data_IF_825925151288
#
_entry.id   IF_825925151288
#
_cell.length_a   1.000
_cell.length_b   1.000
_cell.length_c   1.000
_cell.angle_alpha   90.00
_cell.angle_beta   90.00
_cell.angle_gamma   90.00
#
_symmetry.space_group_name_H-M   'P 1'
#
loop_
_entity.id
_entity.type
_entity.pdbx_description
1 polymer ?
#
# COMPACT_ATOMS: atom_id res chain seq x y z
N UNK A 1 -17.60 -19.13 21.54
CA UNK A 1 -17.64 -17.67 20.90
C UNK A 1 -16.17 -17.08 20.67
N UNK A 2 -15.11 -17.58 19.58
CA UNK A 2 -14.09 -17.14 19.23
C UNK A 2 -13.84 -15.58 19.01
N UNK A 3 -12.91 -15.00 19.94
CA UNK A 3 -12.57 -13.45 20.14
C UNK A 3 -11.58 -13.75 18.57
N UNK A 4 -11.96 -13.02 17.92
CA UNK A 4 -11.45 -12.65 16.48
C UNK A 4 -10.94 -11.24 16.89
N UNK A 5 -9.60 -11.17 16.42
CA UNK A 5 -9.23 -9.45 16.48
C UNK A 5 -8.72 -9.12 15.34
N UNK A 6 -8.92 -7.78 14.84
CA UNK A 6 -8.41 -6.61 13.42
C UNK A 6 -7.24 -7.13 13.11
N UNK A 7 -7.50 -7.72 12.16
CA UNK A 7 -6.34 -7.69 11.20
C UNK A 7 -5.53 -7.10 10.03
N UNK A 8 -4.35 -7.01 10.25
CA UNK A 8 -3.71 -5.66 8.63
C UNK A 8 -2.33 -6.49 8.31
N UNK A 9 -2.47 -7.16 7.06
CA UNK A 9 -1.20 -7.28 6.55
C UNK A 9 -1.45 -6.28 5.34
N UNK A 10 0.48 -6.69 4.98
CA UNK A 10 0.65 -5.71 3.61
C UNK A 10 1.95 -6.55 3.01
N UNK A 11 2.17 -6.00 1.78
CA UNK A 11 3.58 -6.77 1.16
C UNK A 11 3.66 -5.57 -0.26
N UNK A 12 5.04 -6.11 -0.61
CA UNK A 12 5.18 -5.63 -1.99
C UNK A 12 5.40 -6.41 -3.05
N UNK A 13 4.55 -6.42 -4.35
CA UNK A 13 5.16 -6.91 -5.51
C UNK A 13 5.91 -5.95 -6.36
N UNK A 14 6.61 -6.92 -7.20
CA UNK A 14 7.61 -6.35 -8.57
C UNK A 14 6.46 -6.90 -9.27
N UNK A 15 6.22 -5.52 -10.60
CA UNK A 15 5.50 -5.55 -11.65
C UNK A 15 6.98 -5.31 -12.79
N UNK A 16 6.79 -6.59 -13.35
CA UNK A 16 7.90 -6.97 -14.50
C UNK A 16 7.08 -6.89 -16.21
N UNK A 17 7.94 -7.04 -17.04
CA UNK A 17 7.26 -7.49 -18.78
C UNK A 17 6.70 -8.73 -18.24
N UNK A 18 6.71 -9.72 -17.41
CA UNK A 18 6.23 -11.19 -17.75
C UNK A 18 5.03 -11.25 -17.23
N UNK A 19 4.15 -9.91 -16.35
CA UNK A 19 3.29 -9.53 -15.65
C UNK A 19 2.36 -9.23 -16.77
N UNK A 20 2.83 -8.37 -18.09
CA UNK A 20 1.96 -8.36 -18.73
C UNK A 20 1.13 -9.04 -20.19
N UNK A 21 -0.03 -8.67 -20.25
CA UNK A 21 -0.99 -9.62 -21.13
C UNK A 21 -0.36 -10.32 -22.37
N UNK A 22 0.81 -9.11 -23.03
CA UNK A 22 1.46 -9.72 -24.25
C UNK A 22 2.52 -10.78 -23.99
N UNK A 23 3.45 -10.78 -22.90
CA UNK A 23 3.97 -11.55 -22.29
C UNK A 23 3.32 -13.08 -21.72
N UNK A 24 2.08 -12.90 -21.79
CA UNK A 24 1.21 -14.09 -21.28
C UNK A 24 0.69 -15.06 -22.52
N UNK A 25 0.85 -13.70 -23.80
CA UNK A 25 0.13 -14.22 -24.86
C UNK A 25 1.45 -14.97 -26.28
N UNK A 26 2.32 -14.31 -25.84
CA UNK A 26 3.85 -14.62 -26.51
C UNK A 26 3.69 -13.63 -27.50
N UNK A 27 3.08 -12.31 -27.44
CA UNK A 27 3.11 -11.72 -28.69
C UNK A 27 4.52 -11.16 -28.57
N UNK A 28 5.39 -10.77 -29.49
CA UNK A 28 6.25 -10.19 -29.59
C UNK A 28 6.36 -8.60 -29.49
N UNK A 29 6.18 -7.72 -28.79
CA UNK A 29 6.31 -6.30 -28.19
C UNK A 29 7.35 -5.64 -28.75
N UNK A 30 7.06 -5.04 -29.73
CA UNK A 30 8.20 -4.50 -30.52
C UNK A 30 7.87 -2.47 -30.02
N UNK A 31 7.55 -2.42 -28.95
CA UNK A 31 7.61 -1.30 -28.01
C UNK A 31 8.39 -1.53 -26.33
N UNK A 32 9.86 -0.78 -26.72
CA UNK A 32 10.61 -0.87 -25.56
C UNK A 32 9.83 -0.35 -23.92
N UNK A 33 8.70 0.06 -24.24
CA UNK A 33 8.14 0.68 -22.42
C UNK A 33 7.53 -0.09 -21.76
N UNK A 34 8.47 -0.70 -21.43
CA UNK A 34 8.89 -1.69 -20.32
C UNK A 34 7.63 -1.38 -19.30
N UNK A 35 6.75 -2.05 -18.58
CA UNK A 35 6.37 -0.94 -17.45
C UNK A 35 6.65 -1.84 -16.46
N UNK A 36 7.83 -1.34 -15.82
CA UNK A 36 8.62 -1.63 -14.48
C UNK A 36 7.96 -0.64 -13.48
N UNK A 37 7.12 -1.37 -12.62
CA UNK A 37 6.60 -0.85 -11.69
C UNK A 37 6.90 -1.82 -9.92
N UNK A 38 6.62 -0.87 -8.76
CA UNK A 38 5.84 -1.84 -7.29
C UNK A 38 4.70 -1.62 -7.10
N UNK A 39 4.21 -2.66 -6.33
CA UNK A 39 2.66 -2.47 -5.67
C UNK A 39 2.76 -2.62 -4.31
N UNK A 40 1.90 -1.92 -3.54
CA UNK A 40 1.85 -2.46 -2.30
C UNK A 40 0.13 -2.89 -2.07
N UNK A 41 0.30 -3.83 -1.54
CA UNK A 41 -1.31 -5.17 -1.53
C UNK A 41 -1.21 -4.25 0.11
N UNK A 42 -2.49 -4.53 0.47
CA UNK A 42 -2.69 -4.39 1.69
C UNK A 42 -4.50 -5.02 1.60
N UNK A 43 -4.74 -5.96 2.87
CA UNK A 43 -4.85 -6.79 2.95
C UNK A 43 -5.41 -7.09 4.40
N UNK A 44 -6.83 -6.44 5.18
CA UNK A 44 -7.58 -6.07 5.94
C UNK A 44 -8.71 -7.05 6.56
N UNK A 45 -9.21 -7.20 7.76
CA UNK A 45 -10.06 -8.02 8.09
C UNK A 45 -10.48 -7.55 9.56
N UNK A 46 -11.71 -7.07 9.82
CA UNK A 46 -12.31 -6.71 10.82
C UNK A 46 -13.50 -7.38 11.39
N UNK A 47 -13.56 -7.98 12.81
CA UNK A 47 -14.11 -8.78 13.33
C UNK A 47 -15.65 -8.01 13.77
N UNK A 48 -16.92 -9.34 12.80
CA UNK A 48 -18.07 -9.14 13.18
C UNK A 48 -18.68 -7.61 13.74
N UNK A 49 -18.10 -7.69 15.66
CA UNK A 49 -18.38 -6.73 16.57
C UNK A 49 -18.11 -5.22 15.62
N UNK A 50 -17.12 -5.21 15.24
CA UNK A 50 -16.52 -3.51 14.80
C UNK A 50 -17.18 -3.45 13.03
N UNK A 51 -18.19 -3.99 12.94
CA UNK A 51 -18.99 -3.57 11.66
C UNK A 51 -19.91 -2.21 12.10
N UNK A 52 -20.04 -1.67 13.44
CA UNK A 52 -20.47 -0.49 13.51
C UNK A 52 -19.38 0.77 13.23
N UNK A 53 -18.15 0.10 13.42
CA UNK A 53 -17.42 1.15 12.62
C UNK A 53 -16.84 1.86 11.37
N UNK A 54 -17.65 0.87 10.73
CA UNK A 54 -17.51 1.33 9.78
C UNK A 54 -18.51 3.01 9.00
N UNK A 55 -17.60 3.13 8.21
CA UNK A 55 -16.72 3.44 7.35
C UNK A 55 -15.58 3.59 8.23
N UNK A 56 -14.33 3.21 7.97
CA UNK A 56 -13.14 3.10 8.34
C UNK A 56 -12.14 3.80 7.48
N UNK A 57 -11.15 4.26 7.79
CA UNK A 57 -10.15 5.06 7.40
C UNK A 57 -9.08 4.44 6.86
N UNK A 58 -8.55 3.83 5.83
CA UNK A 58 -7.01 3.38 5.43
C UNK A 58 -6.44 4.45 5.11
N UNK A 59 -5.15 4.60 6.03
CA UNK A 59 -4.01 5.26 5.65
C UNK A 59 -2.91 4.61 5.13
N UNK A 60 -2.48 5.28 3.79
CA UNK A 60 -0.95 4.14 3.34
C UNK A 60 0.27 5.47 3.32
N UNK A 61 1.00 5.71 3.85
CA UNK A 61 2.14 6.16 3.72
C UNK A 61 3.44 5.16 2.91
N UNK A 62 3.81 6.31 1.74
CA UNK A 62 4.86 5.89 1.24
C UNK A 62 6.05 6.30 1.46
N UNK A 63 7.23 5.69 1.55
CA UNK A 63 8.60 6.63 1.74
C UNK A 63 9.39 6.12 0.16
N UNK A 64 9.50 6.79 -0.53
CA UNK A 64 9.98 6.59 -2.16
C UNK A 64 11.69 7.12 -1.92
N UNK A 65 12.20 6.37 -3.01
CA UNK A 65 13.19 6.49 -3.22
C UNK A 65 14.17 7.87 -3.43
N UNK A 66 13.69 8.80 -3.90
CA UNK A 66 13.77 10.21 -4.31
C UNK A 66 13.43 10.77 -2.27
N UNK A 67 13.48 10.32 -1.80
CA UNK A 67 12.98 11.06 -0.54
C UNK A 67 11.92 11.61 0.12
N UNK A 68 10.42 11.74 -1.04
CA UNK A 68 9.49 11.74 -0.70
C UNK A 68 8.74 11.20 0.33
N UNK A 69 7.87 11.61 0.90
CA UNK A 69 6.45 10.97 1.48
C UNK A 69 5.23 11.26 1.22
N UNK A 70 4.55 10.64 0.60
CA UNK A 70 3.30 10.50 0.66
C UNK A 70 2.02 9.76 1.37
N UNK A 71 1.11 10.40 1.58
CA UNK A 71 0.05 9.97 2.58
C UNK A 71 -1.18 9.96 1.48
N UNK A 72 -1.49 8.57 1.65
CA UNK A 72 -2.81 8.32 0.57
C UNK A 72 -3.84 7.76 1.70
N UNK A 73 -5.16 7.73 1.27
CA UNK A 73 -6.46 7.77 2.47
C UNK A 73 -7.24 7.28 1.32
N UNK A 74 -8.04 6.07 1.67
CA UNK A 74 -8.72 5.32 1.36
C UNK A 74 -9.86 5.39 2.69
N UNK A 75 -11.18 5.23 1.96
CA UNK A 75 -12.50 5.14 2.49
C UNK A 75 -12.98 3.32 2.52
N UNK A 76 -12.77 3.01 3.98
CA UNK A 76 -13.24 1.59 3.62
C UNK A 76 -14.58 1.29 4.15
N UNK A 77 -15.52 0.99 3.20
CA UNK A 77 -16.98 0.23 3.45
C UNK A 77 -17.17 -1.09 3.87
N UNK A 78 -16.44 -1.96 3.88
CA UNK A 78 -16.49 -3.61 4.39
C UNK A 78 -15.28 -3.88 5.41
N UNK A 79 -15.86 -4.87 5.44
CA UNK A 79 -15.22 -5.32 7.26
C UNK A 79 -13.77 -6.12 6.60
N UNK A 80 -13.80 -6.87 5.49
CA UNK A 80 -12.32 -7.81 5.19
C UNK A 80 -12.64 -7.30 3.74
N UNK A 81 -11.28 -7.22 2.84
CA UNK A 81 -10.90 -6.45 1.57
C UNK A 81 -9.82 -6.38 1.55
N UNK A 82 -8.69 -5.82 0.27
CA UNK A 82 -7.86 -5.40 0.08
C UNK A 82 -7.57 -4.42 -0.98
N UNK A 83 -6.79 -4.00 -0.56
CA UNK A 83 -6.25 -2.34 -1.57
C UNK A 83 -4.93 -2.64 -2.20
N UNK A 84 -5.00 -2.20 -3.18
CA UNK A 84 -3.34 -2.18 -4.46
C UNK A 84 -3.13 -0.46 -4.27
N UNK A 85 -2.11 -0.64 -4.30
CA UNK A 85 -1.48 1.07 -4.33
C UNK A 85 -0.06 0.81 -5.78
N UNK A 86 -0.14 0.90 -6.35
CA UNK A 86 0.65 0.75 -7.42
C UNK A 86 1.51 1.70 -8.23
N UNK A 87 2.60 1.84 -8.18
CA UNK A 87 3.94 2.69 -8.98
C UNK A 87 4.35 2.55 -9.60
N UNK A 88 4.42 3.01 -11.38
CA UNK A 88 4.59 2.10 -12.18
C UNK A 88 5.22 3.33 -13.38
N UNK A 89 5.51 3.06 -14.13
CA UNK A 89 6.10 3.73 -15.56
C UNK A 89 6.87 4.81 -15.23
N UNK A 90 6.60 6.28 -15.12
CA UNK A 90 7.16 7.58 -15.76
C UNK A 90 7.17 7.99 -13.87
N UNK A 91 6.00 8.15 -13.13
CA UNK A 91 6.22 8.25 -12.13
C UNK A 91 7.01 7.13 -11.01
N UNK A 92 7.32 5.85 -11.79
CA UNK A 92 8.03 4.73 -10.76
C UNK A 92 9.46 5.23 -10.83
N UNK A 93 9.89 5.92 -11.89
CA UNK A 93 11.27 6.45 -12.67
C UNK A 93 11.64 7.92 -11.85
N UNK A 94 10.78 8.56 -11.90
CA UNK A 94 10.48 10.13 -11.05
C UNK A 94 10.57 9.42 -9.27
N UNK A 95 10.01 8.46 -8.89
CA UNK A 95 10.07 8.36 -7.22
C UNK A 95 10.90 7.69 -7.13
N UNK A 96 11.76 6.36 -8.12
CA UNK A 96 12.88 6.05 -7.67
C UNK A 96 12.36 4.35 -6.63
N UNK A 97 11.24 4.30 -7.05
CA UNK A 97 10.55 2.93 -6.66
C UNK A 97 9.92 3.35 -5.05
N UNK A 98 9.46 2.33 -4.60
CA UNK A 98 9.16 2.39 -2.88
C UNK A 98 9.90 1.63 -1.90
N UNK A 99 10.54 2.78 -1.53
CA UNK A 99 12.01 1.97 -0.42
C UNK A 99 11.03 1.57 0.97
N UNK A 100 9.92 2.23 1.75
CA UNK A 100 9.36 1.33 2.60
C UNK A 100 7.66 2.17 2.64
N UNK A 101 7.25 1.17 3.67
CA UNK A 101 5.60 2.10 3.80
C UNK A 101 5.07 1.80 5.14
N UNK A 102 4.29 2.34 5.84
CA UNK A 102 3.60 2.37 6.76
C UNK A 102 1.90 2.30 6.23
N UNK A 103 0.81 1.32 7.14
CA UNK A 103 -0.44 1.14 7.26
C UNK A 103 -1.29 1.34 8.18
N UNK A 104 -1.95 1.90 8.10
CA UNK A 104 -2.94 2.02 8.87
C UNK A 104 -4.36 1.94 9.00
N UNK A 105 -5.36 1.23 9.61
CA UNK A 105 -6.39 1.51 9.61
C UNK A 105 -7.18 1.92 11.11
N UNK A 106 -7.87 3.13 10.59
CA UNK A 106 -8.47 4.15 11.69
C UNK A 106 -9.86 3.85 11.72
N UNK A 107 -10.59 4.23 12.70
CA UNK A 107 -11.88 4.67 13.14
C UNK A 107 -11.93 6.16 13.51
N UNK A 108 -12.35 7.26 12.50
CA UNK A 108 -12.17 8.42 12.45
C UNK A 108 -10.80 8.69 13.05
N UNK A 109 -10.56 9.19 14.42
CA UNK A 109 -9.11 9.71 15.07
C UNK A 109 -8.66 8.69 15.45
N UNK A 110 -8.85 7.21 15.67
CA UNK A 110 -8.44 6.52 16.74
C UNK A 110 -7.74 4.96 15.59
N UNK A 111 -6.82 5.07 16.07
CA UNK A 111 -6.05 3.81 14.93
C UNK A 111 -6.35 2.74 16.16
N UNK A 112 -7.08 1.67 14.98
CA UNK A 112 -7.59 0.63 14.99
C UNK A 112 -6.17 -0.69 14.67
N UNK A 113 -5.59 -1.00 14.02
CA UNK A 113 -4.65 -1.51 13.88
C UNK A 113 -3.33 -1.07 12.65
N UNK A 114 -2.12 -0.72 13.05
CA UNK A 114 -1.62 -0.73 11.54
C UNK A 114 -0.21 -1.53 11.83
N UNK A 115 0.20 -1.56 10.21
CA UNK A 115 1.45 -2.30 10.28
C UNK A 115 2.76 -1.37 9.54
N UNK A 116 3.80 -1.55 9.75
CA UNK A 116 5.11 -1.12 9.10
C UNK A 116 5.91 -1.74 8.29
N UNK A 117 6.61 -1.78 7.22
CA UNK A 117 7.30 -2.56 6.45
C UNK A 117 8.56 -2.50 6.96
N UNK A 118 9.72 -3.26 7.09
CA UNK A 118 10.72 -3.73 8.54
C UNK A 118 11.44 -2.34 8.31
N UNK A 119 11.47 -1.73 6.93
CA UNK A 119 12.65 -0.52 6.90
C UNK A 119 11.85 0.80 7.20
N UNK A 120 10.86 0.42 7.67
CA UNK A 120 10.19 2.47 7.97
C UNK A 120 11.20 2.72 9.12
N UNK A 121 10.96 3.42 8.97
CA UNK A 121 11.72 4.43 10.12
C UNK A 121 11.23 5.84 10.28
N UNK A 122 10.91 6.14 11.60
CA UNK A 122 9.87 7.48 11.79
C UNK A 122 11.35 8.46 11.34
N UNK A 123 10.46 9.52 10.36
CA UNK A 123 11.51 10.45 10.29
C UNK A 123 11.62 11.29 11.06
N UNK A 124 12.97 11.49 11.71
CA UNK A 124 13.07 12.08 12.89
C UNK A 124 13.32 13.87 12.29
N UNK A 125 12.17 14.80 12.01
CA UNK A 125 11.96 15.83 11.29
C UNK A 125 12.95 17.09 12.59
N UNK A 126 13.90 17.41 12.53
CA UNK A 126 14.63 18.29 13.35
C UNK A 126 14.00 19.55 12.94
N UNK A 127 12.88 20.03 13.39
CA UNK A 127 12.50 21.27 14.08
C UNK A 127 13.45 22.19 13.86
N UNK A 128 13.18 22.97 12.64
CA UNK A 128 14.71 24.15 13.05
C UNK A 128 13.89 25.29 13.92
N UNK A 129 14.59 25.64 15.00
CA UNK A 129 14.17 26.56 15.82
C UNK A 129 13.89 28.11 15.51
#
# INVERSE_FOLDING_TARGET
MGCSEPSLSSFTEYVGPEYSAAAQLSIEQSCHDEVYGQQVVVTWSLPSRMRKCLPVTLYLWVYYGNGKVEKLTYEVNQSAGYRVYCLKGLEYKELQGIISYRVALCSGNQEIVSRRHHLWMEVISLDSP
#
